data_IF_009115388058
#
_entry.id   IF_009115388058
#
_cell.length_a   1.000
_cell.length_b   1.000
_cell.length_c   1.000
_cell.angle_alpha   90.00
_cell.angle_beta   90.00
_cell.angle_gamma   90.00
#
_symmetry.space_group_name_H-M   'P 1'
#
loop_
_entity.id
_entity.type
_entity.pdbx_description
1 polymer ?
#
# COMPACT_ATOMS: atom_id res chain seq x y z
N UNK A 1 -15.77 13.41 20.94
CA UNK A 1 -16.03 13.65 19.08
C UNK A 1 -14.42 13.47 19.20
N UNK A 2 -14.41 11.60 18.39
CA UNK A 2 -13.63 11.82 17.57
C UNK A 2 -13.28 12.33 15.85
N UNK A 3 -12.38 12.78 15.66
CA UNK A 3 -11.93 13.33 14.30
C UNK A 3 -10.70 12.90 14.05
N UNK A 4 -10.65 12.43 12.61
CA UNK A 4 -9.32 12.33 12.09
C UNK A 4 -8.78 13.31 11.16
N UNK A 5 -7.47 13.67 11.48
CA UNK A 5 -6.92 14.79 10.64
C UNK A 5 -6.20 14.42 9.28
N UNK A 6 -5.84 13.32 8.81
CA UNK A 6 -5.08 12.95 7.55
C UNK A 6 -5.13 11.41 7.48
N UNK A 7 -5.65 10.67 6.23
CA UNK A 7 -5.76 9.84 5.98
C UNK A 7 -5.41 9.24 5.23
N UNK A 8 -4.48 7.93 4.56
CA UNK A 8 -3.69 8.02 3.70
C UNK A 8 -4.59 6.43 3.39
N UNK A 9 -4.56 5.83 2.05
CA UNK A 9 -5.09 3.96 1.66
C UNK A 9 -4.09 3.75 0.90
N UNK A 10 -3.82 2.79 0.92
CA UNK A 10 -3.69 2.24 -0.71
C UNK A 10 -3.80 0.77 -1.08
N UNK A 11 -3.70 -0.19 -1.84
CA UNK A 11 -3.73 -1.60 -2.20
C UNK A 11 -2.46 -1.97 -0.93
N UNK A 12 -3.50 -3.24 -0.07
CA UNK A 12 -2.77 -3.62 0.26
C UNK A 12 -1.30 -4.47 0.16
N UNK A 13 -1.43 -4.93 -0.80
CA UNK A 13 0.01 -5.57 -1.72
C UNK A 13 1.12 -4.76 -1.75
N UNK A 14 0.95 -3.39 -1.74
CA UNK A 14 1.55 -2.09 -2.12
C UNK A 14 2.79 -2.25 -1.01
N UNK A 15 2.06 -2.25 0.41
CA UNK A 15 2.78 -2.44 1.52
C UNK A 15 4.00 -3.55 2.02
N UNK A 16 4.04 -4.62 0.83
CA UNK A 16 5.34 -4.92 0.85
C UNK A 16 6.40 -4.19 0.21
N UNK A 17 6.14 -3.26 -0.65
CA UNK A 17 7.06 -2.17 -1.42
C UNK A 17 7.48 -1.36 -0.28
N UNK A 18 6.54 -0.43 0.82
CA UNK A 18 6.35 0.42 1.06
C UNK A 18 6.86 0.79 2.58
N UNK A 19 6.39 -0.53 3.05
CA UNK A 19 6.42 -0.51 4.97
C UNK A 19 7.22 -1.73 5.02
N UNK A 20 7.08 -2.88 4.34
CA UNK A 20 8.14 -4.44 4.71
C UNK A 20 9.36 -4.03 4.67
N UNK A 21 10.18 -3.34 3.28
CA UNK A 21 11.43 -3.12 3.75
C UNK A 21 12.24 -2.51 5.00
N UNK A 22 11.30 -1.56 5.50
CA UNK A 22 11.58 -0.51 6.37
C UNK A 22 11.72 -1.28 7.77
N UNK A 23 11.17 -2.44 7.86
CA UNK A 23 10.95 -2.87 9.44
C UNK A 23 11.88 -4.33 9.53
N UNK A 24 11.94 -4.75 10.90
CA UNK A 24 12.60 -5.49 10.92
C UNK A 24 12.04 -7.06 11.35
N UNK A 25 10.54 -6.68 11.59
CA UNK A 25 9.82 -7.92 11.91
C UNK A 25 9.31 -8.26 10.34
N UNK A 26 9.44 -10.18 10.28
CA UNK A 26 8.90 -10.64 9.51
C UNK A 26 7.35 -10.69 9.00
N UNK A 27 6.75 -10.57 7.56
CA UNK A 27 5.50 -10.00 6.79
C UNK A 27 5.17 -11.80 6.41
N UNK A 28 4.49 -12.22 6.81
CA UNK A 28 3.30 -13.66 6.76
C UNK A 28 3.05 -13.09 5.39
N UNK A 29 1.71 -12.30 5.93
CA UNK A 29 1.03 -11.46 5.31
C UNK A 29 0.46 -10.31 5.26
N UNK A 30 -1.13 -10.17 4.47
CA UNK A 30 -1.25 -8.71 4.41
C UNK A 30 -1.54 -7.78 5.71
N UNK A 31 -2.49 -9.16 7.11
CA UNK A 31 -2.73 -9.17 7.98
C UNK A 31 -2.30 -8.44 8.96
N UNK A 32 -0.89 -8.99 8.76
CA UNK A 32 0.55 -8.57 9.78
C UNK A 32 0.16 -6.55 9.69
N UNK A 33 0.00 -6.00 8.75
CA UNK A 33 0.33 -4.43 8.39
C UNK A 33 -0.98 -4.08 9.06
N UNK A 34 -2.02 -4.58 9.64
CA UNK A 34 -2.67 -4.40 11.05
C UNK A 34 -2.37 -4.02 12.55
N UNK A 35 -0.92 -4.94 12.78
CA UNK A 35 -0.28 -4.59 13.74
C UNK A 35 -0.10 -3.47 14.22
N UNK A 36 -0.44 -2.63 15.21
CA UNK A 36 0.27 -1.14 15.57
C UNK A 36 1.99 -1.14 15.57
N UNK A 37 2.43 -2.29 15.70
CA UNK A 37 4.35 -2.72 15.99
C UNK A 37 5.25 -2.37 14.83
N UNK A 38 4.28 -2.55 13.55
CA UNK A 38 4.40 -2.54 12.57
C UNK A 38 4.78 -0.90 12.04
N UNK A 39 3.88 -0.28 12.42
CA UNK A 39 3.68 0.67 12.43
C UNK A 39 5.02 1.97 13.25
N UNK A 40 4.95 1.17 14.56
CA UNK A 40 5.92 1.88 15.67
C UNK A 40 7.35 1.67 14.47
N UNK A 41 8.10 0.84 14.12
CA UNK A 41 9.27 0.33 13.63
C UNK A 41 9.45 1.32 12.09
N UNK A 42 8.58 0.98 11.34
CA UNK A 42 8.44 1.98 9.91
C UNK A 42 8.29 3.46 10.43
N UNK A 43 7.69 4.25 11.55
CA UNK A 43 7.85 5.40 12.03
C UNK A 43 9.18 6.01 12.36
N UNK A 44 9.84 4.97 13.22
CA UNK A 44 11.04 4.72 13.29
C UNK A 44 12.51 5.20 12.38
N UNK A 45 12.17 4.08 11.05
CA UNK A 45 13.07 3.79 10.23
C UNK A 45 12.81 4.77 9.11
N UNK A 46 11.25 5.18 8.91
CA UNK A 46 11.27 6.63 8.21
C UNK A 46 11.84 7.93 8.74
N UNK A 47 11.59 8.19 10.49
CA UNK A 47 12.28 9.31 10.90
C UNK A 47 13.65 9.69 10.27
N UNK A 48 14.59 8.64 10.32
CA UNK A 48 15.51 8.50 9.71
C UNK A 48 16.30 9.04 8.15
N UNK A 49 14.97 9.04 7.57
CA UNK A 49 15.06 9.34 6.09
C UNK A 49 14.60 10.70 5.41
N UNK A 50 14.98 10.79 4.73
CA UNK A 50 14.31 12.34 3.83
C UNK A 50 13.28 11.58 2.69
N UNK A 51 12.50 12.15 2.45
CA UNK A 51 11.15 12.11 1.48
C UNK A 51 11.96 11.76 0.36
N UNK A 52 13.28 11.94 -0.49
CA UNK A 52 13.61 12.10 -1.90
C UNK A 52 14.51 10.67 -1.55
N UNK A 53 14.88 10.10 -0.54
CA UNK A 53 15.66 8.60 -0.65
C UNK A 53 14.66 7.67 -0.39
N UNK A 54 13.53 8.10 0.44
CA UNK A 54 12.07 7.29 0.45
C UNK A 54 11.52 6.65 -0.54
N UNK A 55 11.12 7.92 -1.22
CA UNK A 55 10.66 7.73 -2.51
C UNK A 55 10.85 6.53 -3.77
N UNK A 56 12.64 7.44 -3.82
CA UNK A 56 13.47 6.77 -4.80
C UNK A 56 14.01 4.91 -4.44
N UNK A 57 14.04 4.83 -3.27
CA UNK A 57 14.42 3.43 -3.03
C UNK A 57 12.87 2.47 -3.15
N UNK A 58 11.88 2.88 -3.03
CA UNK A 58 10.12 2.54 -3.39
C UNK A 58 10.64 2.20 -4.68
N UNK A 59 10.70 2.86 -6.06
CA UNK A 59 11.12 3.10 -7.14
C UNK A 59 11.96 1.88 -7.57
N UNK A 60 13.50 1.93 -6.96
CA UNK A 60 14.07 0.95 -7.12
C UNK A 60 13.72 -0.98 -6.74
N UNK A 61 13.14 -0.71 -5.78
CA UNK A 61 12.84 -1.94 -5.14
C UNK A 61 11.72 -2.61 -6.28
N UNK A 62 10.71 -1.42 -6.57
CA UNK A 62 9.64 -2.12 -7.46
C UNK A 62 10.36 -2.93 -8.81
N UNK A 63 11.09 -1.85 -9.19
CA UNK A 63 12.15 -2.00 -10.55
C UNK A 63 12.74 -3.47 -10.57
N UNK A 64 13.74 -3.49 -9.36
CA UNK A 64 13.95 -4.49 -9.19
C UNK A 64 13.58 -6.00 -8.76
N UNK A 65 12.40 -6.03 -8.69
CA UNK A 65 11.10 -7.18 -8.03
C UNK A 65 10.58 -7.66 -9.41
N UNK A 66 10.49 -6.53 -10.35
CA UNK A 66 10.29 -6.76 -11.55
C UNK A 66 10.93 -7.31 -12.70
N UNK A 67 12.30 -6.78 -12.55
CA UNK A 67 13.42 -7.74 -13.48
C UNK A 67 13.84 -9.09 -12.63
N UNK A 68 13.79 -9.18 -11.61
CA UNK A 68 13.96 -10.68 -11.09
C UNK A 68 12.32 -11.63 -11.24
N UNK A 69 11.63 -11.13 -11.95
CA UNK A 69 10.03 -11.91 -12.58
C UNK A 69 10.40 -11.79 -13.76
N UNK A 70 11.37 -11.70 -14.30
CA UNK A 70 11.92 -11.50 -16.08
C UNK A 70 10.51 -11.00 -16.46
N UNK A 71 10.31 -9.88 -15.84
CA UNK A 71 8.93 -8.80 -16.43
C UNK A 71 9.71 -7.74 -17.22
N UNK A 72 9.47 -7.03 -18.24
CA UNK A 72 10.27 -6.07 -19.47
C UNK A 72 10.08 -4.23 -18.56
N UNK A 73 10.99 -3.50 -18.45
CA UNK A 73 11.27 -2.84 -18.10
C UNK A 73 11.05 -1.46 -19.16
N UNK A 74 10.62 -1.97 -20.42
CA UNK A 74 10.96 -1.14 -21.61
C UNK A 74 8.92 -0.47 -21.73
N UNK A 75 8.91 0.55 -21.80
CA UNK A 75 7.91 1.25 -21.91
C UNK A 75 6.70 1.00 -23.35
N UNK A 76 7.70 0.65 -24.13
CA UNK A 76 7.33 0.08 -25.19
C UNK A 76 6.46 -1.23 -25.62
N UNK A 77 6.69 -1.89 -24.64
CA UNK A 77 6.80 -3.16 -24.59
C UNK A 77 5.37 -3.10 -23.29
N UNK A 78 5.29 -2.85 -22.34
CA UNK A 78 4.52 -2.40 -21.26
C UNK A 78 4.02 -1.17 -21.33
N UNK A 79 2.90 -0.47 -21.75
CA UNK A 79 2.23 0.93 -21.46
C UNK A 79 1.74 0.81 -20.04
N UNK A 80 2.06 0.27 -18.83
CA UNK A 80 1.45 0.56 -17.57
C UNK A 80 2.56 0.66 -17.02
N UNK A 81 3.89 0.47 -17.03
CA UNK A 81 5.15 1.03 -16.54
C UNK A 81 5.67 1.95 -15.78
N UNK A 82 5.32 3.25 -16.91
CA UNK A 82 5.37 4.73 -16.14
C UNK A 82 4.09 5.14 -14.92
N UNK A 83 3.09 4.78 -15.73
CA UNK A 83 1.69 5.18 -14.72
C UNK A 83 1.82 4.29 -13.68
N UNK A 84 2.12 3.42 -13.62
CA UNK A 84 2.68 2.25 -12.37
C UNK A 84 3.69 2.65 -11.28
N UNK A 85 5.20 3.52 -12.35
CA UNK A 85 5.97 4.02 -11.52
C UNK A 85 5.67 5.09 -10.83
N UNK A 86 4.87 6.10 -11.28
CA UNK A 86 4.27 7.39 -10.83
C UNK A 86 3.47 7.03 -9.86
N UNK A 87 2.35 6.08 -9.87
CA UNK A 87 1.45 5.77 -8.71
C UNK A 87 2.19 5.50 -7.81
N UNK A 88 3.70 4.53 -7.62
CA UNK A 88 4.33 3.93 -6.62
C UNK A 88 5.09 5.69 -5.77
N UNK A 89 5.75 6.24 -6.97
CA UNK A 89 6.41 7.77 -6.21
C UNK A 89 4.89 8.87 -5.39
N UNK A 90 3.77 8.99 -6.26
CA UNK A 90 3.30 9.41 -5.62
C UNK A 90 2.39 8.95 -3.96
N UNK A 91 2.18 7.69 -4.59
CA UNK A 91 1.65 7.27 -3.26
C UNK A 91 2.86 6.91 -1.87
N UNK A 92 4.01 6.72 -2.30
CA UNK A 92 5.26 6.57 -1.33
C UNK A 92 5.42 8.13 -0.71
N UNK A 93 5.17 9.25 -1.44
CA UNK A 93 5.17 10.34 -1.04
C UNK A 93 4.61 10.94 -0.15
N UNK A 94 3.17 10.12 -0.44
CA UNK A 94 2.28 10.61 0.60
C UNK A 94 2.29 10.18 1.77
N UNK A 95 2.10 8.97 1.69
CA UNK A 95 2.86 7.98 3.32
C UNK A 95 4.10 8.27 3.57
N UNK A 96 4.68 8.87 3.42
CA UNK A 96 5.99 9.54 4.16
C UNK A 96 5.90 10.80 4.98
N UNK A 97 4.84 12.00 3.87
CA UNK A 97 3.88 13.23 4.53
C UNK A 97 3.22 12.53 5.90
N UNK A 98 2.23 11.69 5.27
CA UNK A 98 1.37 11.15 6.74
C UNK A 98 1.87 10.72 7.97
N UNK A 99 2.85 9.97 7.61
CA UNK A 99 3.59 9.30 8.73
C UNK A 99 4.56 10.58 9.33
N UNK A 100 5.60 10.87 8.66
CA UNK A 100 6.05 12.45 9.87
C UNK A 100 5.26 12.97 10.02
N UNK A 101 3.92 13.71 9.61
CA UNK A 101 2.94 14.38 10.01
C UNK A 101 2.58 13.59 11.17
N UNK A 102 1.74 12.21 11.70
CA UNK A 102 1.84 12.20 12.56
C UNK A 102 2.31 11.90 13.68
N UNK A 103 3.97 11.57 13.43
CA UNK A 103 5.01 11.67 14.33
C UNK A 103 5.04 12.87 15.23
N UNK A 104 5.39 13.82 14.33
CA UNK A 104 5.56 15.19 14.58
C UNK A 104 4.33 15.92 15.32
N UNK A 105 3.15 15.36 15.54
CA UNK A 105 1.97 15.75 16.20
C UNK A 105 1.92 14.66 17.33
N UNK A 106 2.50 14.01 17.45
CA UNK A 106 1.90 12.79 18.20
C UNK A 106 0.95 12.22 18.07
N UNK A 107 0.23 12.08 16.89
CA UNK A 107 -0.72 11.31 16.70
C UNK A 107 -0.66 9.61 16.96
N UNK A 108 -2.25 8.98 17.68
CA UNK A 108 -2.18 7.05 17.13
C UNK A 108 -2.89 7.19 15.58
N UNK A 109 -2.34 6.37 15.13
CA UNK A 109 -2.59 5.71 13.92
C UNK A 109 -4.00 4.36 14.40
N UNK A 110 -5.18 4.95 13.29
CA UNK A 110 -5.95 4.09 13.57
C UNK A 110 -5.91 3.48 12.09
N UNK A 111 -5.46 1.55 12.33
CA UNK A 111 -5.33 1.02 11.09
C UNK A 111 -6.78 0.19 10.88
N UNK A 112 -6.95 -0.04 9.25
CA UNK A 112 -8.22 -0.70 9.09
C UNK A 112 -7.73 -1.21 7.58
N UNK A 113 -8.80 -2.12 7.21
CA UNK A 113 -8.65 -2.54 6.22
C UNK A 113 -10.21 -2.82 6.02
N UNK A 114 -10.68 -2.19 4.58
CA UNK A 114 -11.94 -2.19 3.95
C UNK A 114 -12.03 -3.48 2.51
N UNK A 115 -13.11 -3.74 3.39
CA UNK A 115 -13.13 -4.91 1.94
C UNK A 115 -14.94 -4.44 1.64
N UNK A 116 -15.05 -4.49 -0.04
CA UNK A 116 -16.61 -4.68 0.22
C UNK A 116 -16.59 -5.95 0.19
N UNK A 117 -18.19 -6.30 0.84
CA UNK A 117 -18.83 -7.14 1.52
C UNK A 117 -19.13 -8.25 -0.07
N UNK A 118 -18.84 -9.54 -0.55
CA UNK A 118 -19.51 -10.06 -1.55
C UNK A 118 -20.83 -10.16 -1.71
N UNK A 119 -21.88 -9.58 -1.01
CA UNK A 119 -22.70 -9.96 -1.23
C UNK A 119 -23.26 -8.54 -1.71
N UNK A 120 -22.57 -7.75 -1.63
CA UNK A 120 -22.95 -6.16 -2.57
C UNK A 120 -22.39 -6.33 -3.78
N UNK A 121 -21.39 -7.17 -4.32
CA UNK A 121 -20.50 -7.23 -5.56
C UNK A 121 -21.71 -7.68 -6.80
N UNK A 122 -21.58 -6.60 -7.49
CA UNK A 122 -22.61 -7.20 -9.05
C UNK A 122 -21.67 -7.38 -10.64
N UNK A 123 -21.98 -8.30 -11.09
CA UNK A 123 -21.91 -8.81 -12.75
C UNK A 123 -22.71 -8.11 -13.79
N UNK A 124 -22.11 -6.70 -14.29
CA UNK A 124 -23.35 -5.98 -15.00
C UNK A 124 -24.75 -5.64 -14.30
N UNK A 125 -26.07 -6.04 -14.24
CA UNK A 125 -26.83 -5.37 -13.40
C UNK A 125 -27.22 -6.85 -12.69
N UNK A 126 -26.71 -7.74 -12.60
CA UNK A 126 -26.96 -8.65 -11.90
C UNK A 126 -25.83 -8.61 -10.29
N UNK A 127 -26.81 -8.83 -8.75
CA UNK A 127 -25.61 -9.45 -8.14
C UNK A 127 -24.91 -10.50 -8.02
N UNK A 128 -24.15 -11.15 -6.99
CA UNK A 128 -23.39 -12.12 -7.45
C UNK A 128 -24.36 -13.34 -6.52
N UNK A 129 -25.12 -12.94 -5.52
CA UNK A 129 -26.46 -13.66 -5.05
C UNK A 129 -26.92 -14.33 -6.08
N UNK A 130 -27.73 -13.14 -6.87
CA UNK A 130 -28.35 -13.54 -7.66
C UNK A 130 -28.12 -14.92 -9.38
N UNK A 131 -26.61 -14.50 -9.24
CA UNK A 131 -25.66 -15.63 -9.94
C UNK A 131 -25.50 -16.93 -9.19
N UNK A 132 -25.55 -16.95 -8.23
CA UNK A 132 -25.29 -18.51 -7.16
C UNK A 132 -26.21 -18.71 -6.82
N UNK A 133 -27.38 -18.04 -7.29
CA UNK A 133 -28.67 -19.07 -7.09
C UNK A 133 -29.16 -19.71 -8.13
N UNK A 134 -28.79 -19.44 -9.24
CA UNK A 134 -29.19 -20.72 -10.32
C UNK A 134 -28.03 -21.56 -10.14
N UNK A 135 -29.15 -22.64 -9.57
CA UNK A 135 -28.17 -23.81 -9.32
C UNK A 135 -29.22 -25.19 -10.52
N UNK A 136 -28.25 -25.97 -10.89
CA UNK A 136 -28.74 -26.83 -11.82
C UNK A 136 -28.45 -27.82 -10.76
#
# INVERSE_FOLDING_TARGET
KWSSTAQWSCWDARLFLYVEPYIDSSITGVSDFLRPSIWDQFQDSVSKLDQKMFTESVILDWMNRREKLDETMEPSEDPMILPTMNSHNNLSKSLFNFIKYSKNHNFDLLLGREYLDSELWHIGQKSLQELQGGSI
#
